data_IF_681435966327
#
_entry.id   IF_681435966327
#
_cell.length_a   1.000
_cell.length_b   1.000
_cell.length_c   1.000
_cell.angle_alpha   90.00
_cell.angle_beta   90.00
_cell.angle_gamma   90.00
#
_symmetry.space_group_name_H-M   'P 1'
#
loop_
_entity.id
_entity.type
_entity.pdbx_description
1 polymer ?
#
# COMPACT_ATOMS: atom_id res chain seq x y z
N UNK A 1 42.95 -52.86 -63.46
CA UNK A 1 41.66 -52.25 -64.39
C UNK A 1 40.72 -52.42 -63.55
N UNK A 2 39.97 -53.69 -63.25
CA UNK A 2 38.92 -54.11 -62.13
C UNK A 2 38.99 -53.89 -60.67
N UNK A 3 40.53 -54.61 -60.20
CA UNK A 3 40.16 -54.28 -58.35
C UNK A 3 40.82 -52.53 -58.40
N UNK A 4 41.24 -52.14 -58.53
CA UNK A 4 41.65 -50.52 -58.61
C UNK A 4 40.05 -49.79 -58.79
N UNK A 5 38.84 -50.17 -59.92
CA UNK A 5 37.82 -49.56 -59.92
C UNK A 5 36.89 -50.24 -58.70
N UNK A 6 37.47 -50.92 -58.13
CA UNK A 6 36.41 -52.03 -57.29
C UNK A 6 36.88 -51.24 -55.54
N UNK A 7 37.83 -50.69 -55.68
CA UNK A 7 38.67 -50.36 -54.20
C UNK A 7 38.19 -48.67 -54.40
N UNK A 8 38.47 -47.62 -55.49
CA UNK A 8 37.94 -46.66 -55.39
C UNK A 8 36.32 -46.40 -55.49
N UNK A 9 35.45 -47.39 -56.00
CA UNK A 9 34.15 -47.40 -55.74
C UNK A 9 33.53 -47.66 -54.08
N UNK A 10 34.22 -48.56 -53.78
CA UNK A 10 33.95 -49.02 -52.29
C UNK A 10 34.71 -47.53 -51.30
N UNK A 11 35.38 -46.91 -51.49
CA UNK A 11 35.89 -45.62 -50.57
C UNK A 11 35.53 -44.59 -51.14
N UNK A 12 34.64 -44.23 -52.52
CA UNK A 12 33.56 -43.11 -52.38
C UNK A 12 32.40 -43.71 -51.69
N UNK A 13 32.02 -44.70 -51.73
CA UNK A 13 30.83 -45.07 -51.49
C UNK A 13 30.90 -44.99 -49.77
N UNK A 14 31.97 -45.33 -49.28
CA UNK A 14 32.54 -45.27 -47.63
C UNK A 14 32.20 -43.98 -47.49
N UNK A 15 32.88 -43.00 -48.14
CA UNK A 15 33.10 -41.42 -47.91
C UNK A 15 32.01 -40.43 -48.05
N UNK A 16 30.99 -41.11 -49.05
CA UNK A 16 30.05 -40.60 -49.10
C UNK A 16 28.70 -40.69 -47.86
N UNK A 17 28.58 -41.89 -47.52
CA UNK A 17 28.35 -42.61 -46.22
C UNK A 17 28.29 -41.72 -45.08
N UNK A 18 29.49 -41.20 -44.82
CA UNK A 18 30.42 -40.88 -43.57
C UNK A 18 29.80 -39.36 -43.65
N UNK A 19 30.09 -38.65 -44.99
CA UNK A 19 29.93 -37.31 -45.22
C UNK A 19 28.01 -37.21 -45.22
N UNK A 20 27.52 -38.26 -45.56
CA UNK A 20 25.90 -37.55 -45.29
C UNK A 20 25.28 -38.20 -43.79
N UNK A 21 26.36 -38.89 -43.02
CA UNK A 21 26.05 -39.07 -41.37
C UNK A 21 26.36 -38.06 -40.99
N UNK A 22 27.54 -36.97 -40.75
CA UNK A 22 27.85 -36.07 -40.33
C UNK A 22 26.83 -35.17 -40.39
N UNK A 23 26.30 -34.58 -41.82
CA UNK A 23 25.58 -33.65 -42.19
C UNK A 23 24.35 -34.07 -41.72
N UNK A 24 23.37 -35.02 -41.76
CA UNK A 24 21.97 -35.51 -40.86
C UNK A 24 22.46 -35.28 -39.55
N UNK A 25 23.50 -35.94 -38.69
CA UNK A 25 23.55 -35.26 -37.30
C UNK A 25 23.97 -34.10 -36.87
N UNK A 26 24.47 -33.29 -37.86
CA UNK A 26 24.73 -31.76 -37.74
C UNK A 26 23.71 -30.89 -37.64
N UNK A 27 22.52 -31.51 -38.50
CA UNK A 27 21.25 -30.66 -38.77
C UNK A 27 20.28 -31.21 -37.92
N UNK A 28 20.26 -32.41 -37.07
CA UNK A 28 19.18 -32.71 -35.79
C UNK A 28 20.16 -31.86 -34.61
N UNK A 29 21.15 -31.92 -34.35
CA UNK A 29 21.85 -31.21 -33.35
C UNK A 29 21.67 -29.91 -33.54
N UNK A 30 21.51 -28.91 -34.98
CA UNK A 30 21.13 -28.07 -34.68
C UNK A 30 19.48 -27.06 -34.42
N UNK A 31 18.87 -28.29 -35.35
CA UNK A 31 17.18 -28.23 -34.73
C UNK A 31 16.80 -28.06 -33.20
N UNK A 32 18.11 -29.64 -32.57
CA UNK A 32 17.33 -29.42 -31.10
C UNK A 32 17.81 -28.37 -30.35
N UNK A 33 19.08 -27.64 -30.81
CA UNK A 33 19.45 -26.23 -29.75
C UNK A 33 18.45 -25.53 -30.19
N UNK A 34 18.26 -25.20 -31.60
CA UNK A 34 17.34 -24.02 -31.76
C UNK A 34 15.64 -24.24 -31.47
N UNK A 35 15.23 -25.58 -31.06
CA UNK A 35 14.17 -26.09 -30.13
C UNK A 35 14.18 -25.80 -28.80
N UNK A 36 15.28 -26.06 -28.13
CA UNK A 36 15.35 -25.85 -26.38
C UNK A 36 15.44 -24.18 -26.45
N UNK A 37 15.91 -23.49 -27.29
CA UNK A 37 16.56 -22.31 -27.31
C UNK A 37 14.97 -21.40 -27.34
N UNK A 38 14.14 -21.73 -28.23
CA UNK A 38 12.64 -21.59 -28.63
C UNK A 38 11.94 -21.87 -27.54
N UNK A 39 11.65 -22.96 -26.63
CA UNK A 39 10.76 -23.40 -25.65
C UNK A 39 11.28 -22.91 -24.49
N UNK A 40 12.80 -22.45 -24.24
CA UNK A 40 13.21 -22.06 -23.00
C UNK A 40 13.02 -20.14 -22.87
N UNK A 41 12.54 -19.90 -24.15
CA UNK A 41 12.50 -18.59 -24.63
C UNK A 41 10.99 -18.18 -24.33
N UNK A 42 9.74 -19.28 -24.93
CA UNK A 42 8.94 -18.95 -24.72
C UNK A 42 8.16 -19.42 -23.25
N UNK A 43 8.59 -20.22 -22.28
CA UNK A 43 8.69 -20.24 -20.99
C UNK A 43 8.69 -18.93 -20.04
N UNK A 44 10.23 -18.59 -20.43
CA UNK A 44 10.61 -17.24 -19.69
C UNK A 44 9.69 -16.50 -19.76
N UNK A 45 9.21 -16.50 -21.32
CA UNK A 45 7.99 -14.50 -21.74
C UNK A 45 6.58 -15.22 -20.83
N UNK A 46 5.90 -16.14 -20.94
CA UNK A 46 4.83 -16.77 -20.29
C UNK A 46 4.60 -16.48 -18.31
N UNK A 47 5.96 -17.22 -18.10
CA UNK A 47 5.88 -16.43 -16.61
C UNK A 47 6.93 -14.90 -16.25
N UNK A 48 6.91 -14.61 -17.03
CA UNK A 48 7.06 -13.15 -17.39
C UNK A 48 5.74 -12.11 -17.05
N UNK A 49 4.97 -12.48 -18.29
CA UNK A 49 3.80 -11.92 -18.46
C UNK A 49 2.71 -12.56 -17.27
N UNK A 50 2.97 -14.03 -16.39
CA UNK A 50 2.19 -13.87 -15.86
C UNK A 50 2.19 -13.19 -13.85
N UNK A 51 3.58 -13.02 -14.05
CA UNK A 51 4.14 -12.30 -12.96
C UNK A 51 3.70 -10.97 -13.31
N UNK A 52 3.57 -10.37 -14.33
CA UNK A 52 3.51 -9.14 -14.43
C UNK A 52 1.75 -8.88 -14.14
N UNK A 53 0.64 -9.65 -14.83
CA UNK A 53 -0.16 -9.76 -14.72
C UNK A 53 -0.89 -10.05 -13.10
N UNK A 54 -0.34 -11.01 -12.09
CA UNK A 54 -0.34 -11.01 -10.80
C UNK A 54 -0.12 -10.03 -10.01
N UNK A 55 1.13 -9.18 -10.67
CA UNK A 55 1.18 -7.89 -9.55
C UNK A 55 0.37 -7.09 -10.07
N UNK A 56 0.17 -6.42 -11.25
CA UNK A 56 -1.11 -5.32 -11.46
C UNK A 56 -2.39 -5.95 -10.85
N UNK A 57 -2.77 -7.18 -10.61
CA UNK A 57 -3.79 -7.90 -9.97
C UNK A 57 -3.69 -7.27 -8.30
N UNK A 58 -3.05 -7.57 -7.91
CA UNK A 58 -2.11 -7.01 -6.21
C UNK A 58 -2.79 -5.59 -6.11
N UNK A 59 -1.87 -4.90 -7.21
CA UNK A 59 -1.70 -3.58 -7.07
C UNK A 59 -3.40 -3.29 -6.92
N UNK A 60 -4.32 -3.40 -7.95
CA UNK A 60 -5.36 -2.91 -8.01
C UNK A 60 -6.44 -3.52 -7.15
N UNK A 61 -5.93 -4.34 -6.01
CA UNK A 61 -6.85 -4.72 -5.35
C UNK A 61 -6.64 -4.19 -3.80
N UNK A 62 -5.32 -3.82 -3.33
CA UNK A 62 -4.68 -2.88 -2.65
C UNK A 62 -5.35 -1.54 -2.74
N UNK A 63 -5.18 -1.02 -3.68
CA UNK A 63 -5.71 0.37 -4.17
C UNK A 63 -7.02 0.48 -3.85
N UNK A 64 -7.82 -0.27 -4.43
CA UNK A 64 -9.57 -0.39 -3.95
C UNK A 64 -9.35 -0.49 -2.39
N UNK A 65 -8.65 -1.56 -1.71
CA UNK A 65 -8.81 -1.74 -0.18
C UNK A 65 -8.60 -0.56 0.24
N UNK A 66 -7.64 0.32 -0.23
CA UNK A 66 -7.29 1.53 0.90
C UNK A 66 -8.11 2.80 -0.12
N UNK A 67 -8.62 2.83 -0.94
CA UNK A 67 -9.92 3.94 -1.44
C UNK A 67 -10.94 3.22 -0.17
N UNK A 68 -11.08 2.27 -0.16
CA UNK A 68 -12.43 1.86 0.51
C UNK A 68 -12.30 2.57 2.39
N UNK A 69 -10.99 2.09 2.78
CA UNK A 69 -10.51 2.55 3.93
C UNK A 69 -10.43 4.47 4.16
N UNK A 70 -9.53 4.85 3.26
CA UNK A 70 -9.90 6.60 3.52
C UNK A 70 -11.39 7.10 3.32
N UNK A 71 -12.30 6.45 2.54
CA UNK A 71 -13.29 6.89 2.34
C UNK A 71 -14.26 6.66 4.16
N UNK A 72 -14.37 5.66 4.57
CA UNK A 72 -14.79 5.22 5.66
C UNK A 72 -14.06 6.15 6.91
N UNK A 73 -13.11 6.40 6.93
CA UNK A 73 -12.05 7.32 7.73
C UNK A 73 -12.58 8.89 7.69
N UNK A 74 -12.56 8.93 6.21
CA UNK A 74 -13.13 10.37 6.23
C UNK A 74 -14.70 10.53 6.13
N UNK A 75 -15.82 9.37 6.27
CA UNK A 75 -17.34 9.46 6.49
C UNK A 75 -17.40 9.70 8.54
N UNK A 76 -16.16 8.43 8.80
CA UNK A 76 -16.21 9.01 10.54
C UNK A 76 -15.91 9.90 10.97
N UNK A 77 -14.74 10.56 10.74
CA UNK A 77 -14.40 11.78 10.67
C UNK A 77 -15.41 13.00 11.04
N UNK A 78 -16.00 12.93 9.30
CA UNK A 78 -17.40 14.06 9.37
C UNK A 78 -18.09 13.85 10.37
N UNK A 79 -19.00 12.44 11.39
CA UNK A 79 -19.72 12.27 11.60
C UNK A 79 -19.23 12.59 13.37
N UNK A 80 -17.96 12.58 13.56
CA UNK A 80 -16.92 12.65 14.67
C UNK A 80 -16.99 14.33 14.90
N UNK A 81 -17.01 15.17 13.67
CA UNK A 81 -16.97 16.54 14.07
C UNK A 81 -18.53 16.95 14.23
N UNK A 82 -19.28 16.56 13.12
CA UNK A 82 -20.72 16.98 13.72
C UNK A 82 -21.26 16.37 14.81
N UNK A 83 -20.93 15.74 15.78
CA UNK A 83 -20.90 15.12 17.02
C UNK A 83 -20.08 16.35 18.35
N UNK A 84 -19.13 16.53 17.97
CA UNK A 84 -18.44 17.61 17.89
C UNK A 84 -18.49 18.78 18.71
N UNK A 85 -19.33 19.18 17.23
CA UNK A 85 -20.24 20.77 17.41
C UNK A 85 -21.41 20.60 18.08
N UNK A 86 -22.00 19.95 18.29
CA UNK A 86 -22.75 19.67 19.11
C UNK A 86 -22.73 19.83 20.81
N UNK A 87 -22.07 19.76 21.15
CA UNK A 87 -21.04 19.59 22.40
C UNK A 87 -20.29 20.94 22.74
N UNK A 88 -20.41 21.51 24.57
CA UNK A 88 -19.63 21.73 25.04
C UNK A 88 -18.07 21.65 25.32
N UNK A 89 -17.53 22.13 25.62
CA UNK A 89 -16.00 21.20 25.86
C UNK A 89 -14.99 22.19 26.66
N UNK A 90 -14.33 21.17 27.18
CA UNK A 90 -13.53 21.93 28.52
C UNK A 90 -12.65 22.60 27.47
N UNK A 91 -12.09 24.27 28.17
CA UNK A 91 -11.09 24.89 27.17
C UNK A 91 -9.89 24.31 27.71
N UNK A 92 -9.69 23.63 29.24
CA UNK A 92 -8.31 23.37 29.88
C UNK A 92 -8.13 21.55 29.25
N UNK A 93 -8.77 21.21 28.69
CA UNK A 93 -8.68 19.38 28.91
C UNK A 93 -9.26 18.92 27.85
N UNK A 94 -10.49 19.46 27.18
CA UNK A 94 -11.19 19.19 25.65
C UNK A 94 -12.20 18.04 26.06
N UNK A 95 -11.88 17.58 27.12
CA UNK A 95 -13.43 17.10 28.34
C UNK A 95 -14.13 17.53 27.73
N UNK A 96 -15.72 16.66 27.65
CA UNK A 96 -17.47 17.08 27.68
C UNK A 96 -17.73 18.01 28.72
N UNK A 97 -17.78 19.39 28.28
CA UNK A 97 -17.93 20.27 29.80
C UNK A 97 -19.52 20.38 30.32
N UNK A 98 -19.23 20.55 31.38
CA UNK A 98 -20.79 20.48 32.73
C UNK A 98 -20.97 21.41 33.43
N UNK A 99 -19.45 22.67 32.79
CA UNK A 99 -20.16 23.84 33.64
C UNK A 99 -19.24 24.85 32.74
N UNK A 100 -20.35 25.96 32.52
CA UNK A 100 -20.41 27.16 31.99
C UNK A 100 -19.83 28.52 32.72
N UNK A 101 -18.77 28.86 32.03
CA UNK A 101 -18.21 30.40 32.79
C UNK A 101 -18.53 31.80 32.06
N UNK A 102 -17.97 31.51 30.50
CA UNK A 102 -19.12 32.72 29.64
C UNK A 102 -19.08 32.24 28.40
N UNK A 103 -19.15 33.25 27.26
CA UNK A 103 -19.01 33.02 26.01
C UNK A 103 -17.93 32.11 25.52
N UNK A 104 -17.83 31.11 24.42
CA UNK A 104 -16.77 30.13 24.44
C UNK A 104 -15.50 29.58 25.53
N UNK A 105 -16.46 29.68 26.93
CA UNK A 105 -15.22 29.18 28.09
C UNK A 105 -16.11 28.69 28.89
N UNK A 106 -15.97 27.27 29.00
CA UNK A 106 -16.94 26.44 29.74
C UNK A 106 -15.63 25.09 30.31
N UNK A 107 -16.08 24.68 31.42
CA UNK A 107 -15.12 23.55 32.18
C UNK A 107 -15.44 22.20 32.34
N UNK A 108 -14.60 21.16 32.25
CA UNK A 108 -15.35 19.70 33.04
C UNK A 108 -15.53 19.82 34.72
N UNK A 109 -14.50 20.26 34.86
CA UNK A 109 -14.33 20.37 36.90
C UNK A 109 -13.58 21.65 37.26
N UNK A 110 -13.82 22.32 38.80
CA UNK A 110 -13.54 22.90 39.20
C UNK A 110 -11.73 23.18 39.21
N UNK A 111 -11.43 21.90 39.23
CA UNK A 111 -9.64 21.98 39.03
C UNK A 111 -9.18 22.40 37.76
N UNK A 112 -10.22 22.49 36.48
CA UNK A 112 -10.00 22.60 35.06
C UNK A 112 -10.29 23.90 34.78
N UNK A 113 -11.15 25.06 35.85
CA UNK A 113 -11.27 26.03 36.02
C UNK A 113 -10.90 27.42 36.40
N UNK A 114 -10.01 26.01 37.85
CA UNK A 114 -8.82 26.91 38.89
C UNK A 114 -7.27 26.89 38.28
N UNK A 115 -7.06 25.78 36.99
CA UNK A 115 -6.24 26.28 36.18
C UNK A 115 -6.12 27.02 35.55
N UNK A 116 -6.95 27.07 34.43
CA UNK A 116 -6.83 28.01 33.20
C UNK A 116 -7.37 29.94 34.06
N UNK A 117 -7.61 30.03 35.44
CA UNK A 117 -8.10 30.78 36.04
C UNK A 117 -7.07 32.14 35.82
N UNK A 118 -6.03 32.08 36.24
CA UNK A 118 -4.97 32.73 35.90
C UNK A 118 -4.75 33.80 34.27
N UNK A 119 -4.96 33.12 33.54
CA UNK A 119 -5.07 33.37 32.19
C UNK A 119 -6.83 34.02 31.95
N UNK A 120 -7.71 33.48 32.49
CA UNK A 120 -8.74 33.52 31.70
C UNK A 120 -9.52 34.66 32.61
N UNK A 121 -9.26 35.21 33.79
CA UNK A 121 -9.72 36.25 35.24
C UNK A 121 -9.33 37.32 33.92
N UNK A 122 -8.81 37.89 32.86
CA UNK A 122 -8.30 39.22 32.52
C UNK A 122 -9.18 39.59 31.49
N UNK A 123 -10.06 38.59 30.19
CA UNK A 123 -11.23 39.05 29.75
C UNK A 123 -12.68 37.71 29.91
N UNK A 124 -12.29 37.49 31.52
CA UNK A 124 -13.81 36.93 31.48
C UNK A 124 -15.10 37.79 31.28
N UNK A 125 -16.19 37.37 30.33
CA UNK A 125 -17.41 37.99 30.51
C UNK A 125 -18.46 38.22 31.54
N UNK A 126 -18.28 37.17 32.27
CA UNK A 126 -19.41 36.78 33.28
C UNK A 126 -19.71 38.22 34.01
N UNK A 127 -20.50 38.84 33.99
CA UNK A 127 -20.46 40.05 34.86
C UNK A 127 -21.14 39.40 36.45
N UNK A 128 -20.35 39.91 37.54
CA UNK A 128 -20.28 40.04 38.46
C UNK A 128 -21.51 40.56 39.26
N UNK A 129 -22.96 39.82 39.59
CA UNK A 129 -23.83 40.14 40.17
C UNK A 129 -22.99 41.20 41.11
N UNK A 130 -23.91 42.56 41.04
CA UNK A 130 -23.74 43.44 42.20
C UNK A 130 -24.76 42.79 43.45
N UNK A 131 -23.95 41.97 44.50
CA UNK A 131 -23.97 41.93 45.63
C UNK A 131 -23.91 40.31 46.37
N UNK A 132 -23.55 39.57 45.58
CA UNK A 132 -22.90 38.24 46.57
C UNK A 132 -21.75 38.34 46.42
N UNK A 133 -21.33 37.95 47.77
CA UNK A 133 -20.08 37.53 48.47
C UNK A 133 -19.50 36.28 47.92
N UNK A 134 -18.53 35.93 47.17
CA UNK A 134 -18.03 35.15 47.47
C UNK A 134 -17.95 33.88 48.68
N UNK A 135 -18.44 32.62 48.45
CA UNK A 135 -17.87 31.58 49.54
C UNK A 135 -16.49 31.26 49.31
N UNK A 136 -16.44 32.18 50.45
CA UNK A 136 -14.38 31.47 51.30
C UNK A 136 -15.24 30.06 50.95
N UNK A 137 -14.09 29.07 50.57
CA UNK A 137 -13.98 27.54 50.84
C UNK A 137 -13.04 27.87 51.50
N UNK A 138 -12.92 27.60 53.28
CA UNK A 138 -12.16 27.38 54.01
C UNK A 138 -11.32 26.18 53.44
N UNK A 139 -10.17 26.15 54.05
CA UNK A 139 -8.85 25.37 54.00
C UNK A 139 -9.33 23.85 54.05
#
# INVERSE_FOLDING_TARGET
MLMDLQRHWLTDYQQSREKLLVEMTERLHQEFLSDQQKIRTELLTQFKEELDTTRQDLEAKYRESLKVELNKLAEKHRKDISACKKKQWCWQCEAEAIYHCCWNTAYCSVECQQSHWPTHRKYCRRRRPQGQQQPQLTQ
#
